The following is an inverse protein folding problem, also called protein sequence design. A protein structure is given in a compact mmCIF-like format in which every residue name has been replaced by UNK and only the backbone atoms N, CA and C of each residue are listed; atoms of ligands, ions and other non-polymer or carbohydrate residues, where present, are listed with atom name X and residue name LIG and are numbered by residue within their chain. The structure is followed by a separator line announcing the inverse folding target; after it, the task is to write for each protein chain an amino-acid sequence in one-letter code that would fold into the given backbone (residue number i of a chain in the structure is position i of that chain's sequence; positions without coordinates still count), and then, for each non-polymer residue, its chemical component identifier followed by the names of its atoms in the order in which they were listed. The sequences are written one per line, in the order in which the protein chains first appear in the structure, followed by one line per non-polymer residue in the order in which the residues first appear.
data_IF_934602160449
#
_entry.id   IF_934602160449
#
_cell.length_a   1.000
_cell.length_b   1.000
_cell.length_c   1.000
_cell.angle_alpha   90.00
_cell.angle_beta   90.00
_cell.angle_gamma   90.00
#
_symmetry.space_group_name_H-M   'P 1'
#
loop_
_entity.id
_entity.type
_entity.pdbx_description
1 polymer ?
#
# COMPACT_ATOMS: atom_id res chain seq x y z
N UNK A 1 -34.50 5.69 -74.03
CA UNK A 1 -33.11 6.08 -72.80
C UNK A 1 -33.82 5.69 -71.58
N UNK A 2 -32.65 4.92 -70.85
CA UNK A 2 -32.77 4.22 -69.38
C UNK A 2 -32.63 4.91 -68.44
N UNK A 3 -33.87 5.54 -67.90
CA UNK A 3 -34.21 5.77 -66.61
C UNK A 3 -33.91 5.38 -65.41
N UNK A 4 -33.74 3.87 -65.82
CA UNK A 4 -33.01 3.01 -64.70
C UNK A 4 -31.61 3.21 -64.74
N UNK A 5 -30.77 3.57 -65.32
CA UNK A 5 -29.38 3.69 -65.10
C UNK A 5 -29.15 5.12 -64.38
N UNK A 6 -29.65 6.01 -64.86
CA UNK A 6 -29.71 7.73 -64.26
C UNK A 6 -30.31 7.46 -62.79
N UNK A 7 -31.52 6.33 -62.39
CA UNK A 7 -31.56 6.60 -60.95
C UNK A 7 -30.71 5.91 -59.75
N UNK A 8 -29.87 5.00 -60.50
CA UNK A 8 -28.94 4.43 -60.25
C UNK A 8 -27.42 5.38 -59.90
N UNK A 9 -27.16 5.86 -60.78
CA UNK A 9 -26.50 6.78 -60.67
C UNK A 9 -26.74 7.94 -59.67
N UNK A 10 -28.20 8.42 -59.34
CA UNK A 10 -28.23 9.12 -58.35
C UNK A 10 -28.77 8.46 -56.84
N UNK A 11 -28.91 7.24 -56.51
CA UNK A 11 -28.88 7.03 -55.43
C UNK A 11 -27.88 6.71 -54.74
N UNK A 12 -27.11 6.16 -55.62
CA UNK A 12 -25.94 5.85 -54.50
C UNK A 12 -25.03 6.69 -54.31
N UNK A 13 -24.54 8.13 -54.98
CA UNK A 13 -23.87 9.39 -54.27
C UNK A 13 -25.11 9.52 -52.96
N UNK A 14 -26.25 9.74 -53.08
CA UNK A 14 -27.53 9.80 -52.07
C UNK A 14 -27.35 8.97 -50.70
N UNK A 15 -27.27 7.84 -51.32
CA UNK A 15 -27.15 6.57 -49.82
C UNK A 15 -25.33 7.22 -49.20
N UNK A 16 -24.66 7.28 -49.87
CA UNK A 16 -23.30 7.64 -49.27
C UNK A 16 -23.16 8.71 -48.70
N UNK A 17 -23.76 9.72 -48.95
CA UNK A 17 -24.01 11.19 -48.37
C UNK A 17 -24.86 10.86 -46.84
N UNK A 18 -25.80 10.03 -47.11
CA UNK A 18 -26.60 9.63 -45.76
C UNK A 18 -25.72 9.07 -45.09
N UNK A 19 -24.94 7.80 -45.19
CA UNK A 19 -23.98 7.13 -44.53
C UNK A 19 -23.27 8.08 -44.13
N UNK A 20 -22.94 8.83 -44.61
CA UNK A 20 -21.29 9.88 -43.93
C UNK A 20 -22.12 10.85 -43.08
N UNK A 21 -23.21 11.35 -43.34
CA UNK A 21 -24.13 11.94 -42.23
C UNK A 21 -24.20 11.40 -41.26
N UNK A 22 -24.57 9.99 -41.02
CA UNK A 22 -25.05 8.89 -39.64
C UNK A 22 -23.49 9.12 -39.26
N UNK A 23 -22.50 8.10 -39.97
CA UNK A 23 -21.07 8.76 -39.25
C UNK A 23 -20.90 9.15 -38.55
N UNK A 24 -20.89 10.43 -39.19
CA UNK A 24 -20.64 12.05 -38.83
C UNK A 24 -21.23 12.14 -37.07
N UNK A 25 -22.36 12.42 -37.11
CA UNK A 25 -23.31 12.30 -36.16
C UNK A 25 -23.42 10.67 -34.97
N UNK A 26 -23.15 9.78 -35.80
CA UNK A 26 -22.14 8.84 -34.76
C UNK A 26 -20.94 9.12 -34.32
N UNK A 27 -20.32 9.12 -34.61
CA UNK A 27 -18.85 9.90 -34.29
C UNK A 27 -18.87 10.96 -33.10
N UNK A 28 -19.78 11.59 -33.50
CA UNK A 28 -20.05 12.93 -32.16
C UNK A 28 -20.50 12.52 -30.88
N UNK A 29 -21.28 11.41 -31.09
CA UNK A 29 -22.43 11.47 -30.08
C UNK A 29 -21.52 10.33 -29.02
N UNK A 30 -20.92 9.37 -29.84
CA UNK A 30 -20.04 7.63 -29.28
C UNK A 30 -18.75 8.09 -29.29
N UNK A 31 -18.17 8.56 -27.81
CA UNK A 31 -16.87 8.39 -28.46
C UNK A 31 -16.14 6.85 -27.79
N UNK A 32 -16.38 5.76 -28.57
CA UNK A 32 -15.95 5.16 -28.41
C UNK A 32 -14.06 5.05 -28.38
N UNK A 33 -13.51 4.78 -27.58
CA UNK A 33 -12.07 4.83 -27.10
C UNK A 33 -11.82 3.10 -26.83
N UNK A 34 -10.83 2.39 -28.07
CA UNK A 34 -10.22 1.17 -27.53
C UNK A 34 -8.67 1.28 -26.89
N UNK A 35 -8.55 0.96 -26.07
CA UNK A 35 -7.32 0.99 -25.58
C UNK A 35 -6.03 0.09 -25.91
N UNK A 36 -5.56 0.07 -27.17
CA UNK A 36 -4.80 -1.51 -27.63
C UNK A 36 -3.27 -1.55 -27.30
N UNK A 37 -3.49 -0.68 -25.97
CA UNK A 37 -1.62 -1.45 -24.96
C UNK A 37 -1.77 -1.97 -24.22
N UNK A 38 -0.76 -3.39 -24.19
CA UNK A 38 -0.72 -4.23 -23.58
C UNK A 38 -1.22 -4.00 -22.11
N UNK A 39 -0.90 -3.03 -21.56
CA UNK A 39 -1.12 -2.98 -19.99
C UNK A 39 -2.32 -2.19 -19.54
N UNK A 40 -2.90 -1.51 -20.71
CA UNK A 40 -4.18 -0.55 -20.84
C UNK A 40 -3.62 1.09 -20.15
N UNK A 41 -2.50 1.15 -20.76
CA UNK A 41 -2.27 2.52 -19.99
C UNK A 41 -2.93 3.75 -19.91
N UNK A 42 -3.78 3.80 -21.07
CA UNK A 42 -4.83 5.06 -21.51
C UNK A 42 -5.89 4.36 -20.02
N UNK A 43 -6.27 3.41 -19.94
CA UNK A 43 -7.70 3.39 -18.94
C UNK A 43 -7.06 3.11 -17.45
N UNK A 44 -7.89 3.75 -16.57
CA UNK A 44 -7.74 3.26 -15.11
C UNK A 44 -7.93 2.21 -14.66
N UNK A 45 -6.79 1.84 -13.46
CA UNK A 45 -6.87 1.20 -12.41
C UNK A 45 -8.32 0.89 -12.22
N UNK A 46 -8.76 -0.74 -11.86
CA UNK A 46 -9.88 -1.28 -11.20
C UNK A 46 -10.24 -0.94 -9.80
N UNK A 47 -8.67 -0.53 -9.15
CA UNK A 47 -8.69 -0.07 -7.92
C UNK A 47 -8.63 1.38 -7.75
N UNK A 48 -8.38 2.44 -8.42
CA UNK A 48 -8.58 3.72 -9.05
C UNK A 48 -9.90 4.25 -9.14
N UNK A 49 -10.92 3.31 -9.72
CA UNK A 49 -12.32 3.47 -9.59
C UNK A 49 -13.41 2.99 -8.96
N UNK A 50 -12.75 1.76 -8.11
CA UNK A 50 -13.62 1.89 -6.89
C UNK A 50 -13.51 2.41 -5.89
N UNK A 51 -12.00 3.09 -5.74
CA UNK A 51 -11.50 4.17 -5.01
C UNK A 51 -12.64 5.78 -5.37
N UNK A 52 -13.04 6.24 -6.66
CA UNK A 52 -13.64 6.79 -7.31
C UNK A 52 -15.45 6.68 -6.64
N UNK A 53 -15.61 5.42 -6.66
CA UNK A 53 -17.13 5.30 -6.38
C UNK A 53 -17.34 5.43 -5.09
N UNK A 54 -16.39 5.12 -3.98
CA UNK A 54 -16.43 5.45 -2.63
C UNK A 54 -16.44 7.17 -2.41
N UNK A 55 -16.14 7.76 -3.20
CA UNK A 55 -16.10 9.37 -2.95
C UNK A 55 -17.23 10.11 -3.27
N UNK A 56 -18.17 9.96 -1.79
CA UNK A 56 -19.75 10.54 -1.85
C UNK A 56 -19.14 12.17 -2.15
N UNK A 57 -19.18 13.21 -3.05
CA UNK A 57 -19.18 14.27 -3.29
C UNK A 57 -18.16 15.25 -4.01
N UNK A 58 -18.30 15.95 -4.46
CA UNK A 58 -17.79 16.98 -5.41
C UNK A 58 -15.82 17.00 -4.97
N UNK A 59 -15.21 16.85 -6.19
CA UNK A 59 -14.12 16.87 -5.86
C UNK A 59 -13.32 18.20 -6.74
N UNK A 60 -12.99 18.92 -6.20
CA UNK A 60 -12.56 19.63 -6.55
C UNK A 60 -10.54 19.81 -7.16
N UNK A 61 -10.27 19.83 -7.99
CA UNK A 61 -8.95 19.98 -8.74
C UNK A 61 -8.32 21.31 -8.95
N UNK A 62 -7.34 21.70 -8.38
CA UNK A 62 -7.28 23.47 -8.90
C UNK A 62 -5.37 23.08 -9.38
N UNK A 63 -5.13 23.35 -11.13
CA UNK A 63 -3.87 23.54 -11.18
C UNK A 63 -3.18 25.09 -11.61
N UNK A 64 -1.94 25.41 -10.41
CA UNK A 64 -1.19 26.02 -11.00
C UNK A 64 -0.67 26.43 -11.71
N UNK A 65 -0.73 26.71 -13.26
CA UNK A 65 0.20 26.69 -14.72
C UNK A 65 -0.16 28.01 -15.37
N UNK A 66 0.73 28.50 -15.84
CA UNK A 66 0.62 29.29 -17.62
C UNK A 66 0.04 29.17 -17.94
N UNK A 67 -1.21 30.17 -18.94
CA UNK A 67 -2.40 29.18 -19.83
C UNK A 67 -1.49 28.66 -21.21
N UNK A 68 -2.13 28.01 -21.76
CA UNK A 68 -1.37 26.92 -22.93
C UNK A 68 0.01 26.46 -22.79
N UNK A 69 0.50 25.97 -21.23
CA UNK A 69 1.36 25.10 -21.47
C UNK A 69 1.29 23.92 -22.17
N UNK A 70 2.38 23.04 -22.03
CA UNK A 70 1.80 21.68 -22.42
C UNK A 70 1.68 20.88 -21.19
N UNK A 71 2.12 21.50 -20.20
CA UNK A 71 1.58 20.60 -18.98
C UNK A 71 -0.46 20.53 -18.64
N UNK A 72 -0.74 21.86 -19.08
CA UNK A 72 -2.04 21.67 -18.94
C UNK A 72 -3.29 20.90 -19.78
N UNK A 73 -2.46 20.75 -20.58
CA UNK A 73 -2.79 19.59 -22.01
C UNK A 73 -2.66 18.07 -21.24
N UNK A 74 -1.59 17.85 -20.79
CA UNK A 74 -1.58 16.58 -20.19
C UNK A 74 -2.23 16.35 -18.86
N UNK A 75 -2.16 17.74 -17.67
CA UNK A 75 -3.61 17.40 -17.01
C UNK A 75 -4.55 17.68 -17.54
N UNK A 76 -5.19 17.92 -18.51
CA UNK A 76 -6.63 17.75 -18.66
C UNK A 76 -7.10 16.65 -19.39
N UNK A 77 -6.52 16.31 -20.08
CA UNK A 77 -6.26 14.74 -21.04
C UNK A 77 -6.22 13.60 -19.52
N UNK A 78 -5.14 13.56 -18.16
CA UNK A 78 -5.19 13.18 -17.01
C UNK A 78 -6.40 13.02 -16.64
N UNK A 79 -7.06 13.84 -15.73
CA UNK A 79 -8.16 14.00 -15.29
C UNK A 79 -9.49 13.95 -15.94
N UNK A 80 -9.92 14.22 -17.50
CA UNK A 80 -10.76 13.65 -18.22
C UNK A 80 -11.07 12.11 -18.08
N UNK A 81 -10.16 11.72 -17.78
CA UNK A 81 -9.81 9.91 -17.54
C UNK A 81 -10.70 9.85 -16.23
N UNK A 82 -10.17 9.74 -15.18
CA UNK A 82 -11.10 10.12 -13.86
C UNK A 82 -12.31 10.91 -13.73
N UNK A 83 -12.73 12.00 -14.51
CA UNK A 83 -14.05 12.28 -15.16
C UNK A 83 -15.13 11.25 -15.34
N UNK A 84 -14.72 10.66 -16.46
CA UNK A 84 -15.93 9.28 -16.81
C UNK A 84 -16.65 8.84 -15.74
N UNK A 85 -15.44 8.36 -14.40
CA UNK A 85 -16.27 7.56 -13.43
C UNK A 85 -16.65 8.26 -12.30
N UNK A 86 -16.26 9.77 -11.99
CA UNK A 86 -16.73 10.56 -11.11
C UNK A 86 -17.25 12.02 -11.89
N UNK A 87 -18.24 12.01 -12.27
CA UNK A 87 -18.67 13.27 -13.57
C UNK A 87 -18.93 14.53 -12.13
N UNK A 88 -18.89 14.88 -10.64
CA UNK A 88 -18.87 15.50 -9.70
C UNK A 88 -17.12 16.34 -9.75
N UNK A 89 -16.38 15.64 -10.59
CA UNK A 89 -15.14 16.31 -10.27
C UNK A 89 -14.44 17.52 -11.54
N UNK A 90 -14.58 18.09 -10.67
CA UNK A 90 -14.23 19.54 -11.11
C UNK A 90 -12.95 19.91 -11.55
N UNK A 91 -12.51 20.53 -12.62
CA UNK A 91 -10.49 21.02 -12.82
C UNK A 91 -10.72 22.76 -13.03
N UNK A 92 -10.03 23.65 -12.28
CA UNK A 92 -10.11 24.60 -12.28
C UNK A 92 -8.57 25.11 -12.60
N UNK A 93 -8.32 25.76 -13.52
CA UNK A 93 -6.68 26.41 -14.18
C UNK A 93 -6.44 28.21 -13.15
N UNK A 94 -5.57 28.24 -12.95
CA UNK A 94 -5.08 29.21 -12.14
C UNK A 94 -3.82 29.65 -12.67
N UNK A 95 -3.97 31.11 -13.25
CA UNK A 95 -2.68 31.34 -13.72
C UNK A 95 -1.82 32.07 -12.66
N UNK A 96 -0.74 31.73 -12.54
CA UNK A 96 -0.44 32.21 -11.03
C UNK A 96 0.75 33.99 -10.94
N UNK A 97 0.82 33.64 -13.32
CA UNK A 97 1.70 34.96 -12.89
C UNK A 97 0.08 36.29 -12.97
N UNK A 98 -1.01 35.83 -13.11
CA UNK A 98 -1.99 36.94 -13.38
C UNK A 98 -2.97 36.87 -11.84
N UNK A 99 -2.93 36.13 -11.05
CA UNK A 99 -3.04 36.29 -9.74
C UNK A 99 -2.22 35.70 -8.41
N UNK A 100 -1.40 37.09 -8.11
CA UNK A 100 -0.28 36.47 -7.52
C UNK A 100 -0.75 36.53 -5.93
N UNK A 101 -1.61 37.12 -5.95
CA UNK A 101 -2.54 37.20 -4.63
C UNK A 101 -3.16 35.64 -3.79
N UNK A 102 -3.75 34.84 -4.89
CA UNK A 102 -4.29 33.70 -4.79
C UNK A 102 -3.25 32.86 -4.61
N UNK A 103 -1.99 33.18 -5.42
CA UNK A 103 -0.68 32.28 -4.92
C UNK A 103 -0.17 32.16 -3.84
N UNK A 104 -0.04 33.60 -3.66
CA UNK A 104 0.71 33.85 -1.88
C UNK A 104 -0.05 32.98 -0.76
N UNK A 105 -1.73 33.47 -1.19
CA UNK A 105 -2.43 32.90 -0.31
C UNK A 105 -2.29 31.41 0.00
N UNK A 106 -2.05 30.33 -0.59
CA UNK A 106 -1.91 29.16 -0.67
C UNK A 106 -0.62 28.24 -0.74
N UNK A 107 0.78 29.57 -0.49
CA UNK A 107 1.82 29.10 -0.18
C UNK A 107 2.68 28.12 -1.51
N UNK A 108 2.40 28.35 -2.75
CA UNK A 108 2.42 28.11 -3.48
C UNK A 108 4.23 28.39 -4.19
N UNK A 109 5.36 27.64 -3.96
CA UNK A 109 6.17 27.63 -4.34
C UNK A 109 6.76 27.20 -5.40
N UNK A 110 6.17 26.86 -6.45
CA UNK A 110 6.66 25.93 -7.71
C UNK A 110 5.41 25.84 -8.82
N UNK A 111 5.78 26.30 -10.15
CA UNK A 111 4.84 26.35 -11.27
C UNK A 111 4.79 24.82 -11.82
N UNK A 112 2.90 24.04 -11.78
CA UNK A 112 2.74 22.89 -12.18
C UNK A 112 2.33 22.01 -10.72
N UNK A 113 1.73 22.60 -9.73
CA UNK A 113 1.42 22.00 -8.30
C UNK A 113 -0.09 21.87 -8.58
N UNK A 114 -0.47 20.80 -7.88
CA UNK A 114 -2.24 20.65 -8.10
C UNK A 114 -2.23 20.25 -6.61
N UNK A 115 -3.98 21.15 -6.28
CA UNK A 115 -4.44 21.02 -5.24
C UNK A 115 -5.45 20.24 -5.39
N UNK A 116 -5.56 19.56 -4.48
CA UNK A 116 -7.12 18.69 -4.88
C UNK A 116 -7.64 19.20 -3.19
N UNK A 117 -9.11 19.71 -3.61
CA UNK A 117 -10.04 19.52 -2.51
C UNK A 117 -11.64 18.83 -2.32
N UNK A 118 -11.58 18.11 -1.28
CA UNK A 118 -12.50 17.18 -1.03
C UNK A 118 -12.88 17.37 0.55
N UNK A 119 -14.42 17.37 0.99
CA UNK A 119 -15.68 17.94 1.97
C UNK A 119 -14.36 19.01 3.01
N UNK A 120 -13.55 20.00 2.44
CA UNK A 120 -13.08 20.70 3.47
C UNK A 120 -11.59 20.36 3.46
N UNK A 121 -10.92 19.26 2.65
CA UNK A 121 -10.04 18.93 2.90
C UNK A 121 -8.87 19.05 2.05
N UNK A 122 -7.49 19.49 1.73
CA UNK A 122 -6.49 19.87 1.11
C UNK A 122 -5.19 18.61 0.81
N UNK A 123 -5.08 18.31 -0.47
CA UNK A 123 -4.08 17.64 -0.81
C UNK A 123 -3.19 18.19 -2.01
N UNK A 124 -1.62 17.93 -1.92
CA UNK A 124 -0.82 18.64 -2.70
C UNK A 124 0.08 17.46 -3.18
N UNK A 125 -0.20 17.77 -4.75
CA UNK A 125 0.22 16.88 -5.59
C UNK A 125 1.61 17.82 -6.63
N UNK A 126 2.79 17.40 -6.36
CA UNK A 126 3.95 17.78 -7.56
C UNK A 126 4.27 16.80 -8.64
N UNK A 127 3.72 16.15 -8.72
CA UNK A 127 4.14 15.06 -9.60
C UNK A 127 2.24 14.08 -9.78
N UNK A 128 2.26 14.50 -11.35
CA UNK A 128 0.97 14.03 -12.13
C UNK A 128 1.19 12.39 -12.31
N UNK A 129 0.49 11.71 -11.57
CA UNK A 129 0.43 10.03 -12.17
C UNK A 129 -0.79 9.13 -11.67
N UNK A 130 -1.03 8.24 -11.80
CA UNK A 130 -2.21 7.37 -11.26
C UNK A 130 -1.77 7.19 -9.75
N UNK A 131 -0.92 6.58 -9.60
CA UNK A 131 0.02 6.25 -8.43
C UNK A 131 -0.43 7.33 -7.52
N UNK A 132 0.10 8.44 -7.95
CA UNK A 132 0.45 9.38 -6.93
C UNK A 132 -0.97 10.35 -6.76
N UNK A 133 -1.84 10.13 -7.76
CA UNK A 133 -3.17 10.90 -7.59
C UNK A 133 -4.29 10.07 -7.13
N UNK A 134 -4.38 8.84 -7.44
CA UNK A 134 -5.31 7.96 -6.76
C UNK A 134 -4.84 7.55 -4.85
N UNK A 135 -3.78 7.79 -4.40
CA UNK A 135 -3.28 8.04 -3.16
C UNK A 135 -3.43 9.22 -2.55
N UNK A 136 -3.35 10.10 -2.71
CA UNK A 136 -4.10 11.84 -2.18
C UNK A 136 -5.63 11.44 -2.12
N UNK A 137 -6.09 10.85 -3.52
CA UNK A 137 -8.02 10.86 -3.22
C UNK A 137 -8.25 10.10 -1.88
N UNK A 138 -7.13 8.78 -1.90
CA UNK A 138 -7.23 8.05 -0.63
C UNK A 138 -7.22 8.70 0.65
N UNK A 139 -6.70 9.39 1.33
CA UNK A 139 -6.29 10.02 2.22
C UNK A 139 -7.45 11.15 1.94
N UNK A 140 -7.46 11.92 1.33
CA UNK A 140 -8.99 13.19 1.34
C UNK A 140 -10.21 12.10 1.71
N UNK A 141 -10.35 11.01 1.20
CA UNK A 141 -11.27 10.20 0.84
C UNK A 141 -12.09 9.40 2.69
N UNK A 142 -11.30 9.47 3.20
CA UNK A 142 -11.10 8.73 4.42
C UNK A 142 -11.06 9.92 5.76
N UNK A 143 -12.03 10.01 6.19
CA UNK A 143 -12.89 10.68 7.30
C UNK A 143 -11.91 10.61 8.62
N UNK A 144 -11.20 9.94 8.74
CA UNK A 144 -10.25 9.35 10.12
C UNK A 144 -9.14 9.75 9.98
N UNK A 145 -8.32 10.56 10.52
CA UNK A 145 -6.67 10.35 11.20
C UNK A 145 -7.18 9.64 11.88
N UNK A 146 -6.62 8.08 11.36
CA UNK A 146 -6.30 7.05 12.32
C UNK A 146 -4.81 7.48 13.38
N UNK A 147 -5.33 7.97 14.71
CA UNK A 147 -4.14 7.70 16.05
C UNK A 147 -3.59 6.82 16.04
N UNK A 148 -2.64 6.62 16.38
CA UNK A 148 -1.69 5.94 17.02
C UNK A 148 -1.26 6.46 18.45
N UNK A 149 -1.79 6.04 19.40
CA UNK A 149 -1.55 6.25 20.37
C UNK A 149 -0.75 5.24 20.88
N UNK A 150 0.33 6.07 21.62
CA UNK A 150 2.18 5.35 21.91
C UNK A 150 1.88 5.21 23.27
N UNK A 151 1.69 4.07 24.26
CA UNK A 151 1.52 4.56 26.15
C UNK A 151 3.53 5.02 25.81
N UNK A 152 2.89 5.34 27.10
CA UNK A 152 4.52 6.39 27.66
C UNK A 152 4.72 6.63 29.32
N UNK A 153 5.80 6.69 29.33
CA UNK A 153 5.94 6.92 31.37
C UNK A 153 6.16 5.41 31.81
N UNK A 154 6.74 4.59 31.16
CA UNK A 154 7.18 3.02 31.98
C UNK A 154 8.80 3.32 31.09
N UNK A 155 9.30 3.73 30.49
CA UNK A 155 10.46 3.62 29.77
C UNK A 155 10.25 2.88 28.34
N UNK A 156 8.93 2.96 27.68
CA UNK A 156 8.70 2.89 26.45
C UNK A 156 9.28 3.60 25.16
N UNK A 157 9.99 2.49 24.18
CA UNK A 157 10.17 2.66 23.18
C UNK A 157 9.79 3.77 22.02
N UNK A 158 10.06 4.72 22.21
CA UNK A 158 9.40 6.43 22.08
C UNK A 158 9.53 6.42 20.05
N UNK A 159 8.01 6.62 19.97
CA UNK A 159 7.68 6.93 18.26
C UNK A 159 8.62 8.35 17.80
N UNK A 160 8.96 9.13 18.87
CA UNK A 160 9.02 10.21 18.37
C UNK A 160 10.73 10.46 18.71
N UNK A 161 11.16 9.76 19.28
CA UNK A 161 12.28 9.31 20.39
C UNK A 161 14.38 8.69 19.10
N UNK A 162 14.65 9.62 19.20
CA UNK A 162 16.12 9.48 18.63
C UNK A 162 17.20 8.78 18.90
N UNK A 163 17.12 8.44 20.08
CA UNK A 163 18.20 6.89 21.01
C UNK A 163 17.79 5.50 19.69
N UNK A 164 18.83 4.73 19.89
CA UNK A 164 19.09 3.45 18.79
C UNK A 164 17.82 2.45 19.46
N UNK A 165 16.96 2.59 20.50
CA UNK A 165 16.20 1.58 20.81
C UNK A 165 14.78 2.43 20.79
N UNK A 166 14.76 3.37 20.34
CA UNK A 166 14.22 4.10 19.92
C UNK A 166 13.10 3.71 18.94
N UNK A 167 11.78 4.60 18.32
CA UNK A 167 10.98 4.20 17.51
C UNK A 167 10.89 5.00 16.22
N UNK A 168 11.54 5.89 16.04
CA UNK A 168 11.68 7.30 16.11
C UNK A 168 11.45 7.31 13.97
N UNK A 169 11.82 6.42 13.71
CA UNK A 169 12.27 6.38 12.03
C UNK A 169 11.03 5.50 11.60
N UNK A 170 10.68 4.26 12.86
CA UNK A 170 9.39 4.00 12.21
C UNK A 170 7.91 5.11 12.83
N UNK A 171 8.01 5.94 13.50
CA UNK A 171 7.00 6.85 14.00
C UNK A 171 7.08 7.85 12.65
N UNK A 172 8.09 8.16 12.07
CA UNK A 172 8.18 8.71 11.01
C UNK A 172 7.65 8.20 9.58
N UNK A 173 8.01 7.28 9.51
CA UNK A 173 7.46 5.62 8.28
C UNK A 173 5.87 5.88 8.22
N UNK A 174 5.19 6.21 9.57
CA UNK A 174 4.04 5.84 10.04
C UNK A 174 3.40 7.14 9.66
N UNK A 175 3.66 8.56 10.01
CA UNK A 175 3.02 9.37 9.32
C UNK A 175 3.36 9.71 8.25
N UNK A 176 3.96 9.45 7.86
CA UNK A 176 4.34 9.61 6.04
C UNK A 176 3.42 8.93 5.61
N UNK A 177 3.03 7.64 6.13
CA UNK A 177 1.70 6.56 5.44
C UNK A 177 0.02 7.37 6.16
N UNK A 178 0.21 8.68 6.68
CA UNK A 178 -0.78 9.61 7.00
C UNK A 178 -1.21 9.15 8.24
N UNK A 179 -0.20 8.36 9.59
CA UNK A 179 -1.24 8.17 10.75
C UNK A 179 -0.55 9.02 11.86
N UNK A 180 -1.51 9.86 12.66
CA UNK A 180 -1.16 10.63 13.17
C UNK A 180 -0.64 9.73 14.86
N UNK A 181 0.52 10.42 15.35
CA UNK A 181 1.01 9.82 16.51
C UNK A 181 0.89 10.63 17.67
N UNK A 182 0.57 9.91 19.07
CA UNK A 182 -0.18 10.93 19.89
C UNK A 182 0.39 9.90 21.18
N UNK A 183 1.62 10.97 21.79
CA UNK A 183 1.81 9.99 23.26
C UNK A 183 0.62 10.11 23.95
N UNK A 184 0.26 8.69 24.72
CA UNK A 184 -0.85 8.44 25.88
C UNK A 184 0.12 8.25 27.23
N UNK A 185 0.19 9.47 27.91
CA UNK A 185 0.86 9.55 29.40
C UNK A 185 -0.24 8.18 30.10
N UNK A 186 0.72 8.13 31.38
CA UNK A 186 0.05 7.18 32.38
C UNK A 186 -1.25 7.27 32.71
N UNK A 187 -2.08 7.00 33.29
CA UNK A 187 -3.73 7.21 33.62
C UNK A 187 -4.43 8.09 32.75
N UNK A 188 -4.09 7.99 31.70
CA UNK A 188 -4.77 8.77 30.76
C UNK A 188 -5.78 7.40 29.66
N UNK A 189 -6.94 8.02 28.94
CA UNK A 189 -8.31 7.39 28.17
C UNK A 189 -7.77 7.35 26.95
N UNK A 190 -7.36 6.05 25.69
CA UNK A 190 -7.26 6.19 24.35
C UNK A 190 -7.96 7.04 24.35
N UNK A 191 -7.92 8.37 23.28
CA UNK A 191 -8.81 9.60 22.92
C UNK A 191 -9.61 8.56 21.65
N UNK A 192 -10.63 8.90 21.77
CA UNK A 192 -12.38 8.44 20.95
C UNK A 192 -11.60 7.84 19.43
N UNK A 193 -11.08 7.99 18.91
CA UNK A 193 -10.30 8.27 17.24
C UNK A 193 -9.15 7.63 17.27
N UNK A 194 -8.68 6.94 18.49
CA UNK A 194 -7.68 6.00 18.63
C UNK A 194 -7.90 4.52 17.86
N UNK A 195 -7.36 4.49 16.78
CA UNK A 195 -7.12 3.33 15.75
C UNK A 195 -6.05 2.46 16.02
N UNK A 196 -5.27 2.66 16.77
CA UNK A 196 -4.56 1.44 17.56
C UNK A 196 -3.70 1.76 18.87
N UNK A 197 -4.11 1.00 19.76
CA UNK A 197 -2.64 1.19 20.69
C UNK A 197 -1.57 0.54 20.59
N UNK A 198 -0.75 1.14 21.21
CA UNK A 198 1.06 0.56 20.75
C UNK A 198 1.36 0.85 22.37
N UNK A 199 1.50 -0.61 22.81
CA UNK A 199 2.45 -0.29 23.90
C UNK A 199 3.98 -1.17 23.87
N UNK A 200 5.18 -0.46 23.55
CA UNK A 200 6.51 -0.92 23.61
C UNK A 200 7.67 -0.86 24.00
N UNK A 201 7.67 -2.44 25.02
CA UNK A 201 7.88 -3.12 25.89
C UNK A 201 8.57 -2.25 26.94
N UNK A 202 7.61 -1.84 27.70
CA UNK A 202 7.87 -0.73 29.07
C UNK A 202 9.04 -1.61 30.21
N UNK A 203 10.09 -1.24 30.40
CA UNK A 203 11.14 -1.33 31.38
C UNK A 203 10.25 -1.11 32.68
N UNK A 204 9.32 -0.57 33.29
CA UNK A 204 8.75 -1.02 34.39
C UNK A 204 7.13 -1.11 34.86
N UNK A 205 6.80 -1.88 35.62
CA UNK A 205 5.22 -2.51 35.47
C UNK A 205 4.74 -1.43 35.09
N UNK A 206 3.39 -1.66 34.76
CA UNK A 206 2.46 -0.90 34.63
C UNK A 206 1.27 -0.22 35.85
N UNK A 207 0.97 1.12 35.96
CA UNK A 207 0.34 0.81 36.82
C UNK A 207 -1.31 0.18 37.14
N UNK A 208 -1.82 -0.09 38.42
CA UNK A 208 -2.96 -0.91 38.26
C UNK A 208 -4.08 -0.03 37.79
N UNK A 209 -4.24 1.06 37.94
CA UNK A 209 -5.34 2.06 37.27
C UNK A 209 -5.04 1.71 35.97
N UNK A 210 -4.09 2.20 35.12
CA UNK A 210 -3.81 2.29 33.51
C UNK A 210 -4.58 1.13 33.06
N UNK A 211 -3.83 -0.33 33.45
CA UNK A 211 -4.50 -1.78 33.42
C UNK A 211 -5.96 -2.09 33.18
N UNK A 212 -6.36 -1.36 34.24
CA UNK A 212 -8.17 -1.40 34.13
C UNK A 212 -8.88 -0.38 33.07
N UNK A 213 -7.82 0.56 32.50
CA UNK A 213 -8.26 1.58 31.14
C UNK A 213 -7.77 0.73 30.01
N UNK A 214 -6.51 -0.03 29.84
CA UNK A 214 -6.26 -0.51 28.61
C UNK A 214 -7.32 -1.77 28.49
N UNK A 215 -7.83 -2.34 30.26
CA UNK A 215 -8.93 -3.57 29.66
C UNK A 215 -10.24 -3.37 29.29
N UNK A 216 -10.30 -1.82 29.78
CA UNK A 216 -11.72 -1.10 29.43
C UNK A 216 -11.64 -0.65 27.82
N UNK A 217 -10.58 -0.45 27.14
CA UNK A 217 -10.20 -0.04 26.02
C UNK A 217 -10.32 -1.94 24.78
N UNK A 218 -9.84 -2.84 25.36
CA UNK A 218 -9.70 -3.68 25.17
C UNK A 218 -11.03 -4.41 24.95
N UNK A 219 -11.64 -4.09 25.99
CA UNK A 219 -12.98 -4.76 26.11
C UNK A 219 -14.33 -3.85 25.24
N UNK A 220 -13.97 -2.56 24.81
CA UNK A 220 -14.86 -1.74 23.53
C UNK A 220 -14.54 -1.81 22.37
N UNK A 221 -13.73 -3.61 22.06
CA UNK A 221 -13.15 -3.48 20.84
C UNK A 221 -11.98 -2.46 19.75
N UNK A 222 -10.97 -1.86 20.71
CA UNK A 222 -10.07 -1.37 20.80
C UNK A 222 -9.12 -2.13 20.04
N UNK A 223 -8.12 -1.67 19.61
CA UNK A 223 -6.65 -2.82 18.58
C UNK A 223 -5.49 -2.48 19.52
N UNK A 224 -4.56 -3.47 19.65
CA UNK A 224 -3.64 -3.53 20.34
C UNK A 224 -2.37 -3.94 19.51
N UNK A 225 -1.36 -3.29 19.40
CA UNK A 225 0.36 -3.75 19.28
C UNK A 225 1.11 -3.73 20.29
N UNK A 226 0.93 -4.88 21.06
CA UNK A 226 1.90 -4.91 22.01
C UNK A 226 3.76 -5.60 21.85
N UNK A 227 4.51 -4.78 21.56
CA UNK A 227 5.86 -5.26 21.67
C UNK A 227 6.25 -5.83 23.22
N UNK A 228 6.83 -6.67 23.36
CA UNK A 228 7.25 -7.33 24.66
C UNK A 228 9.21 -7.97 24.45
N UNK A 229 9.68 -7.97 25.42
CA UNK A 229 11.01 -8.58 25.29
C UNK A 229 10.92 -8.86 26.59
N UNK A 230 12.72 -10.17 26.80
CA UNK A 230 12.97 -10.60 28.22
C UNK A 230 13.02 -9.95 28.88
N UNK A 231 13.59 -8.17 29.06
CA UNK A 231 13.88 -7.27 29.89
C UNK A 231 12.38 -6.84 30.33
N UNK A 232 10.97 -6.80 29.20
CA UNK A 232 9.25 -5.99 29.87
C UNK A 232 8.87 -7.11 29.92
N UNK A 233 9.11 -8.71 30.02
CA UNK A 233 8.01 -9.74 30.36
C UNK A 233 7.37 -9.67 31.81
N UNK A 234 8.47 -9.15 32.91
CA UNK A 234 7.50 -9.05 33.97
C UNK A 234 6.74 -7.62 34.05
N UNK A 235 7.05 -7.05 33.69
CA UNK A 235 5.98 -5.33 33.52
C UNK A 235 4.63 -5.68 32.29
N UNK A 236 5.02 -6.77 31.80
CA UNK A 236 3.74 -6.82 30.87
C UNK A 236 3.05 -8.64 30.78
N UNK A 237 3.19 -8.85 32.38
CA UNK A 237 2.47 -9.80 32.34
C UNK A 237 1.17 -10.27 32.85
N UNK A 238 1.10 -8.97 33.37
CA UNK A 238 -0.64 -9.11 33.78
C UNK A 238 -1.58 -8.97 32.63
N UNK A 239 -1.06 -7.99 31.53
CA UNK A 239 -1.46 -7.83 30.23
C UNK A 239 -1.60 -9.19 29.26
N UNK A 240 -0.15 -9.61 29.36
CA UNK A 240 -0.20 -11.01 28.70
C UNK A 240 -1.24 -12.41 29.30
N UNK A 241 -1.31 -12.85 30.28
CA UNK A 241 -2.26 -13.17 31.18
C UNK A 241 -3.78 -12.66 31.03
N UNK A 242 -3.87 -11.41 30.75
CA UNK A 242 -5.39 -11.20 30.38
C UNK A 242 -5.65 -11.54 28.90
N UNK A 243 -4.67 -11.29 28.30
CA UNK A 243 -4.75 -12.13 26.72
C UNK A 243 -4.89 -13.46 26.76
N UNK A 244 -4.24 -14.66 27.22
CA UNK A 244 -4.63 -15.87 27.67
C UNK A 244 -2.97 -16.14 26.97
N UNK A 245 -1.84 -15.58 27.00
CA UNK A 245 -0.91 -15.83 26.57
C UNK A 245 0.54 -15.84 27.55
N UNK A 246 0.80 -16.64 27.09
CA UNK A 246 2.12 -16.97 28.09
C UNK A 246 3.50 -16.44 27.22
N UNK A 247 4.21 -15.90 27.95
CA UNK A 247 6.14 -15.55 27.61
C UNK A 247 6.64 -16.95 27.81
N UNK A 248 7.38 -17.50 27.38
CA UNK A 248 8.55 -18.65 27.78
C UNK A 248 9.50 -17.56 28.63
N UNK A 249 10.05 -18.24 29.86
CA UNK A 249 11.14 -18.03 30.51
C UNK A 249 12.55 -17.64 28.96
N UNK A 250 13.25 -17.24 28.89
CA UNK A 250 14.77 -17.09 28.48
C UNK A 250 14.64 -15.99 27.10
N UNK A 251 15.65 -16.19 26.57
CA UNK A 251 15.69 -15.25 25.55
C UNK A 251 16.49 -16.37 24.06
N UNK A 252 15.70 -16.08 22.83
CA UNK A 252 15.69 -16.72 22.18
C UNK A 252 16.89 -17.06 21.47
N UNK A 253 17.50 -17.81 21.00
CA UNK A 253 18.57 -18.27 20.24
C UNK A 253 18.46 -19.13 19.42
N UNK A 254 19.03 -18.74 18.19
CA UNK A 254 19.00 -19.43 16.60
C UNK A 254 19.83 -19.31 16.00
N UNK A 255 20.40 -20.54 15.64
CA UNK A 255 21.53 -21.61 15.46
C UNK A 255 21.59 -20.89 13.78
N UNK A 256 20.33 -20.91 13.08
CA UNK A 256 20.11 -20.77 11.80
C UNK A 256 20.99 -19.69 11.52
N UNK A 257 21.19 -18.27 12.03
CA UNK A 257 21.85 -16.91 11.52
C UNK A 257 23.04 -16.63 11.55
N UNK A 258 23.67 -18.37 11.87
CA UNK A 258 25.15 -18.11 11.59
C UNK A 258 25.51 -18.39 9.96
N UNK A 259 24.69 -19.04 9.34
CA UNK A 259 24.36 -19.04 8.00
C UNK A 259 24.61 -17.95 7.42
N UNK A 260 23.93 -16.83 8.00
CA UNK A 260 23.34 -15.77 7.02
C UNK A 260 25.06 -14.90 7.59
N UNK A 261 25.84 -15.36 8.18
CA UNK A 261 27.41 -14.14 8.41
C UNK A 261 26.66 -13.43 9.75
N UNK A 262 25.57 -13.43 10.42
CA UNK A 262 25.17 -13.15 11.93
C UNK A 262 25.95 -13.81 13.10
N UNK A 263 26.98 -13.28 13.69
CA UNK A 263 27.92 -14.21 14.84
C UNK A 263 26.79 -13.59 16.35
N UNK A 264 25.96 -13.13 16.05
CA UNK A 264 25.51 -12.84 17.25
C UNK A 264 24.17 -14.34 17.16
N UNK A 265 24.09 -15.56 18.12
CA UNK A 265 22.95 -16.11 18.05
C UNK A 265 21.31 -15.88 18.68
N UNK A 266 21.49 -14.53 19.47
CA UNK A 266 20.63 -14.05 19.60
C UNK A 266 19.72 -13.29 18.92
N UNK A 267 19.46 -13.86 17.63
CA UNK A 267 19.09 -12.50 16.45
C UNK A 267 17.99 -14.09 16.20
N UNK A 268 17.00 -13.82 16.68
CA UNK A 268 16.14 -14.49 15.66
C UNK A 268 15.49 -14.80 14.47
N UNK A 269 15.84 -15.51 13.50
CA UNK A 269 15.76 -15.42 11.79
C UNK A 269 13.81 -15.65 11.52
N UNK A 270 12.89 -15.16 10.98
CA UNK A 270 11.85 -15.16 10.52
C UNK A 270 11.77 -15.12 9.10
N UNK A 271 11.43 -16.21 8.05
CA UNK A 271 11.56 -16.12 6.40
C UNK A 271 10.21 -17.01 5.88
N UNK A 272 9.04 -17.35 6.80
CA UNK A 272 8.22 -18.16 6.45
C UNK A 272 6.86 -17.11 7.21
N UNK A 273 6.00 -17.22 6.48
CA UNK A 273 4.85 -16.56 6.72
C UNK A 273 3.36 -17.12 6.48
N UNK A 274 2.15 -17.48 7.59
CA UNK A 274 1.56 -17.91 6.82
C UNK A 274 0.79 -17.21 6.38
N UNK A 275 -0.43 -17.62 5.32
CA UNK A 275 -1.32 -16.98 5.04
C UNK A 275 -2.56 -16.48 5.35
N UNK A 276 -2.16 -14.89 5.81
CA UNK A 276 -2.79 -14.01 6.71
C UNK A 276 -2.76 -12.55 6.53
N UNK A 277 -3.51 -11.93 6.66
CA UNK A 277 -4.23 -10.22 6.28
C UNK A 277 -3.04 -9.22 6.20
N UNK A 278 -2.26 -9.58 7.08
CA UNK A 278 -1.72 -8.95 7.96
C UNK A 278 0.05 -8.95 6.98
N UNK A 279 0.04 -10.06 6.33
CA UNK A 279 1.48 -10.23 5.89
C UNK A 279 1.05 -11.35 4.32
N UNK A 280 -0.43 -11.07 4.00
CA UNK A 280 -0.46 -11.34 2.65
C UNK A 280 1.03 -11.16 1.59
N UNK A 281 1.54 -12.32 0.41
CA UNK A 281 2.30 -12.18 0.17
C UNK A 281 3.71 -11.23 0.21
N UNK A 282 3.80 -11.21 1.74
CA UNK A 282 5.67 -11.09 2.31
C UNK A 282 5.94 -12.49 2.09
N UNK A 283 7.28 -12.08 1.55
CA UNK A 283 8.19 -12.58 1.15
C UNK A 283 9.50 -11.86 2.09
N UNK A 284 9.67 -11.43 2.32
CA UNK A 284 10.90 -10.68 3.03
C UNK A 284 11.47 -11.50 4.09
N UNK A 285 12.80 -11.52 4.35
CA UNK A 285 13.42 -11.98 6.06
C UNK A 285 13.17 -11.09 6.95
N UNK A 286 13.04 -10.90 8.10
CA UNK A 286 12.60 -10.40 9.42
C UNK A 286 13.57 -10.89 10.11
N UNK A 287 14.19 -9.48 10.98
CA UNK A 287 15.27 -9.90 12.07
C UNK A 287 14.94 -9.72 13.58
N UNK A 288 14.82 -10.06 14.34
CA UNK A 288 14.51 -10.39 16.09
C UNK A 288 15.38 -10.45 16.82
N UNK A 289 16.12 -9.45 17.36
CA UNK A 289 17.39 -9.49 18.47
C UNK A 289 16.83 -9.51 19.70
N UNK A 290 17.40 -10.62 20.74
CA UNK A 290 16.98 -10.48 21.75
C UNK A 290 15.59 -11.16 22.35
N UNK A 291 14.62 -11.63 21.13
CA UNK A 291 13.18 -11.90 21.43
C UNK A 291 13.07 -13.02 22.54
N UNK A 292 11.89 -13.21 22.85
CA UNK A 292 11.32 -14.45 23.61
C UNK A 292 10.22 -14.92 22.57
N UNK A 293 9.68 -16.14 23.04
CA UNK A 293 8.96 -17.17 22.63
C UNK A 293 7.58 -16.76 23.30
N UNK A 294 6.23 -16.94 22.38
CA UNK A 294 4.94 -16.94 22.86
C UNK A 294 4.53 -18.04 22.90
N UNK A 295 3.52 -18.47 23.55
CA UNK A 295 2.53 -19.24 23.66
C UNK A 295 1.08 -18.95 23.96
N UNK A 296 0.21 -19.83 23.37
CA UNK A 296 -1.30 -19.28 23.36
C UNK A 296 -2.57 -20.62 23.69
N UNK A 297 -2.65 -20.85 25.39
CA UNK A 297 -2.82 -21.87 25.38
C UNK A 297 -5.06 -21.39 24.95
N UNK A 298 -5.63 -22.59 24.28
CA UNK A 298 -6.91 -22.18 23.82
C UNK A 298 -7.81 -20.53 24.52
N UNK A 299 -7.06 -19.57 23.65
CA UNK A 299 -7.81 -18.25 24.63
C UNK A 299 -9.15 -18.32 24.14
N UNK A 300 -10.04 -18.36 25.23
CA UNK A 300 -11.59 -18.79 25.04
C UNK A 300 -12.37 -17.57 24.43
N UNK A 301 -11.82 -16.35 24.45
CA UNK A 301 -12.59 -15.52 23.46
C UNK A 301 -12.24 -14.85 22.06
N UNK A 302 -10.74 -15.06 21.36
CA UNK A 302 -10.08 -15.25 20.52
C UNK A 302 -9.65 -16.40 19.55
N UNK A 303 -9.60 -15.91 18.60
CA UNK A 303 -9.07 -16.52 17.38
C UNK A 303 -7.19 -16.26 17.04
N UNK A 304 -6.76 -17.06 18.06
CA UNK A 304 -5.34 -16.89 17.63
C UNK A 304 -4.68 -17.52 16.69
N UNK A 305 -3.50 -16.66 15.99
CA UNK A 305 -2.87 -17.40 14.63
C UNK A 305 -1.33 -16.70 15.51
N UNK A 306 -0.49 -18.00 15.61
CA UNK A 306 0.93 -17.54 15.09
C UNK A 306 1.39 -17.23 13.86
N UNK A 307 2.17 -16.20 14.04
CA UNK A 307 2.10 -15.03 12.43
C UNK A 307 3.66 -15.46 12.58
N UNK A 308 4.53 -14.88 13.67
CA UNK A 308 6.04 -15.57 13.78
C UNK A 308 6.63 -16.32 13.84
N UNK A 309 6.95 -17.42 13.56
CA UNK A 309 7.69 -18.52 13.64
C UNK A 309 8.78 -18.48 13.35
N UNK A 310 9.49 -19.26 14.24
CA UNK A 310 11.39 -19.38 13.73
C UNK A 310 11.81 -20.15 13.15
N UNK A 311 12.72 -20.15 13.03
CA UNK A 311 13.66 -22.24 12.05
C UNK A 311 13.35 -22.82 13.29
N UNK A 312 13.73 -24.45 12.59
CA UNK A 312 14.13 -25.12 13.36
C UNK A 312 14.97 -25.38 14.48
N UNK A 313 16.02 -25.05 14.09
CA UNK A 313 17.12 -24.87 14.74
C UNK A 313 17.51 -23.15 15.97
N UNK A 314 16.33 -23.39 16.49
CA UNK A 314 15.81 -22.79 17.90
C UNK A 314 15.54 -22.67 18.86
N UNK A 315 15.81 -22.31 19.85
CA UNK A 315 14.84 -22.30 21.24
C UNK A 315 15.12 -21.07 22.40
N UNK A 316 14.45 -21.46 23.30
CA UNK A 316 14.19 -20.58 24.08
C UNK A 316 15.34 -20.99 25.65
N UNK A 317 16.36 -20.35 25.02
CA UNK A 317 18.04 -20.26 25.98
C UNK A 317 17.58 -19.39 27.70
N UNK A 318 17.73 -20.40 28.73
CA UNK A 318 17.26 -19.96 30.02
C UNK A 318 18.67 -19.49 30.81
N UNK A 319 20.09 -19.91 30.25
CA UNK A 319 20.84 -20.03 31.00
C UNK A 319 21.91 -18.65 30.30
N UNK A 320 23.24 -18.84 30.32
CA UNK A 320 24.33 -17.35 30.37
C UNK A 320 24.62 -17.73 28.71
N UNK A 321 24.21 -16.77 28.12
CA UNK A 321 24.59 -16.76 26.63
C UNK A 321 25.96 -16.26 26.02
N UNK A 322 26.87 -17.22 25.98
CA UNK A 322 28.34 -16.77 26.41
C UNK A 322 28.90 -17.90 25.64
N UNK A 323 29.58 -17.97 24.50
CA UNK A 323 30.60 -18.95 23.95
C UNK A 323 29.70 -20.05 22.99
N UNK A 324 29.86 -21.52 22.99
CA UNK A 324 28.76 -21.80 22.17
C UNK A 324 27.57 -22.41 23.27
N UNK A 325 26.25 -22.24 22.72
CA UNK A 325 25.02 -22.22 23.01
C UNK A 325 24.36 -23.04 22.98
N UNK A 326 24.26 -24.19 23.57
CA UNK A 326 23.59 -25.54 23.45
C UNK A 326 21.93 -25.54 24.40
N UNK A 327 21.25 -26.16 23.87
CA UNK A 327 19.85 -26.14 24.38
C UNK A 327 19.73 -27.28 25.66
N UNK A 328 19.47 -26.94 26.55
CA UNK A 328 19.23 -27.97 27.70
C UNK A 328 17.45 -28.52 28.10
N UNK A 329 17.43 -29.55 27.83
CA UNK A 329 16.08 -29.63 28.20
C UNK A 329 15.90 -29.56 29.49
N UNK A 330 16.70 -29.91 30.26
CA UNK A 330 16.26 -30.47 32.16
C UNK A 330 16.13 -28.87 32.83
N UNK A 331 16.49 -27.89 31.73
CA UNK A 331 15.86 -26.75 32.36
C UNK A 331 14.63 -25.81 31.83
N UNK A 332 13.28 -26.65 31.11
CA UNK A 332 12.55 -26.55 30.43
C UNK A 332 12.73 -25.92 29.34
N UNK A 333 13.74 -25.71 28.34
CA UNK A 333 14.02 -25.19 27.17
C UNK A 333 13.55 -25.97 26.29
N UNK A 334 12.43 -24.76 25.39
CA UNK A 334 12.14 -25.79 24.24
C UNK A 334 12.83 -25.55 22.81
N UNK A 335 12.70 -26.75 22.23
CA UNK A 335 13.30 -26.72 20.60
C UNK A 335 12.16 -25.74 19.65
N UNK A 336 12.21 -25.73 18.80
CA UNK A 336 11.47 -24.33 17.53
C UNK A 336 11.17 -25.33 16.57
N UNK A 337 10.34 -25.24 15.98
CA UNK A 337 9.98 -23.50 15.37
C UNK A 337 8.85 -22.99 16.98
N UNK A 338 9.48 -22.05 17.27
CA UNK A 338 8.84 -21.29 18.27
C UNK A 338 8.16 -20.18 17.58
N UNK A 339 6.95 -19.94 18.33
CA UNK A 339 6.21 -18.52 17.59
C UNK A 339 6.92 -17.15 18.29
N UNK A 340 6.80 -16.29 17.98
CA UNK A 340 7.85 -15.39 18.75
C UNK A 340 6.48 -14.11 18.12
N UNK A 341 5.73 -14.62 17.43
CA UNK A 341 4.15 -13.10 17.01
C UNK A 341 3.28 -13.99 16.89
N UNK A 342 1.86 -13.45 18.02
CA UNK A 342 0.83 -14.11 17.90
C UNK A 342 -0.36 -12.77 17.01
N UNK A 343 -1.51 -13.13 16.27
CA UNK A 343 -2.24 -12.62 16.06
C UNK A 343 -3.63 -12.99 16.71
N UNK A 344 -4.13 -12.11 17.30
CA UNK A 344 -5.78 -12.62 17.74
C UNK A 344 -6.70 -11.74 17.13
N UNK A 345 -7.83 -12.34 16.87
CA UNK A 345 -8.73 -11.79 16.07
C UNK A 345 -10.25 -12.11 16.74
N UNK A 346 -11.04 -11.62 17.21
CA UNK A 346 -12.50 -11.32 17.55
C UNK A 346 -13.82 -10.76 17.11
N UNK A 347 -14.54 -11.10 17.30
CA UNK A 347 -15.93 -10.72 16.94
C UNK A 347 -16.34 -9.98 17.71
N UNK A 348 -16.36 -8.23 17.77
CA UNK A 348 -17.21 -7.61 18.84
C UNK A 348 -17.97 -6.40 18.15
N UNK A 349 -19.83 -7.18 18.36
CA UNK A 349 -20.89 -6.47 17.40
C UNK A 349 -20.30 -6.19 15.54
N UNK A 350 -20.58 -5.26 14.47
CA UNK A 350 -20.50 -5.08 13.49
C UNK A 350 -18.61 -5.15 13.36
N UNK A 351 -17.73 -5.15 14.45
CA UNK A 351 -16.50 -4.90 13.59
C UNK A 351 -15.71 -6.01 14.18
N UNK A 352 -14.60 -6.50 13.41
CA UNK A 352 -13.32 -7.27 14.18
C UNK A 352 -12.54 -6.47 14.95
N UNK A 353 -12.06 -7.26 15.99
CA UNK A 353 -11.13 -6.58 17.00
C UNK A 353 -10.15 -7.19 16.88
N UNK A 354 -8.76 -6.79 16.58
CA UNK A 354 -7.71 -7.39 16.25
C UNK A 354 -6.07 -6.86 17.20
N UNK A 355 -5.66 -8.00 17.21
CA UNK A 355 -4.59 -7.52 18.29
C UNK A 355 -3.15 -8.65 18.09
N UNK A 356 -2.01 -7.86 17.91
CA UNK A 356 -0.97 -8.63 17.92
C UNK A 356 0.24 -8.59 18.90
N UNK A 357 1.13 -9.47 19.40
CA UNK A 357 2.14 -9.52 20.23
C UNK A 357 3.05 -9.90 19.70
N UNK A 358 3.76 -9.33 19.85
CA UNK A 358 5.42 -10.00 19.13
C UNK A 358 6.62 -9.83 20.62
N UNK A 359 7.18 -10.65 20.23
CA UNK A 359 8.30 -11.06 20.93
C UNK A 359 9.10 -10.37 21.02
N UNK A 360 9.46 -8.97 20.50
CA UNK A 360 10.53 -8.57 20.25
C UNK A 360 10.20 -7.19 20.17
N UNK A 361 10.73 -5.80 21.30
CA UNK A 361 10.49 -4.47 20.91
C UNK A 361 11.43 -3.67 19.88
N UNK A 362 12.21 -4.41 20.05
CA UNK A 362 13.79 -3.97 18.85
C UNK A 362 13.51 -3.88 17.71
N UNK A 363 12.78 -5.00 16.90
CA UNK A 363 12.56 -4.99 15.54
C UNK A 363 12.38 -3.90 14.99
N UNK A 364 11.51 -2.93 15.56
CA UNK A 364 11.14 -1.15 14.95
C UNK A 364 11.68 -0.30 15.19
N UNK A 365 12.93 -0.90 16.58
CA UNK A 365 13.52 0.11 16.72
C UNK A 365 14.98 1.02 15.64
N UNK A 366 15.18 2.28 16.13
CA UNK A 366 16.15 2.47 14.90
C UNK A 366 17.64 2.01 14.79
N UNK A 367 17.81 0.93 15.24
CA UNK A 367 18.93 0.02 14.74
C UNK A 367 19.03 -1.08 14.00
N UNK A 368 17.79 -1.37 14.12
CA UNK A 368 17.28 -2.66 13.78
C UNK A 368 16.62 -2.65 12.45
N UNK A 369 15.38 -1.46 12.42
CA UNK A 369 14.70 -1.13 11.43
C UNK A 369 15.01 -1.11 9.89
N UNK A 370 16.10 -1.08 9.61
CA UNK A 370 16.90 -0.63 8.43
C UNK A 370 17.34 -2.43 7.96
N UNK A 371 16.78 -3.64 8.76
CA UNK A 371 17.11 -4.73 8.55
C UNK A 371 16.33 -5.17 8.10
N UNK A 372 16.45 -6.01 6.47
CA UNK A 372 15.66 -7.13 5.81
C UNK A 372 14.18 -6.21 5.45
N UNK A 373 13.69 -7.22 6.11
CA UNK A 373 11.80 -6.64 5.92
C UNK A 373 11.38 -6.39 7.19
N UNK A 374 11.42 -5.76 7.91
CA UNK A 374 11.89 -5.08 9.31
C UNK A 374 10.69 -4.18 9.35
N UNK A 375 10.86 -2.90 8.48
CA UNK A 375 9.94 -1.37 8.11
C UNK A 375 9.09 -2.30 7.21
N UNK A 376 8.71 -2.88 6.46
CA UNK A 376 7.86 -3.61 5.27
C UNK A 376 6.90 -4.11 6.23
N UNK A 377 7.34 -4.98 7.65
CA UNK A 377 6.78 -6.32 8.56
C UNK A 377 5.57 -5.51 9.29
N UNK A 378 6.66 -4.02 10.11
CA UNK A 378 6.24 -3.34 10.89
C UNK A 378 4.76 -2.26 10.12
N UNK A 379 5.00 -1.69 9.01
CA UNK A 379 3.75 -1.00 8.33
C UNK A 379 2.69 -2.24 7.63
N UNK A 380 3.05 -3.53 7.71
CA UNK A 380 2.07 -4.04 7.36
C UNK A 380 1.25 -4.46 8.64
N UNK A 381 1.43 -4.92 9.35
CA UNK A 381 1.02 -4.89 11.07
C UNK A 381 0.64 -3.89 11.51
N UNK A 382 0.70 -2.42 11.17
CA UNK A 382 0.11 -1.44 11.88
C UNK A 382 -1.21 -0.93 11.00
N UNK A 383 -0.68 -0.78 9.61
CA UNK A 383 -2.48 -1.15 8.47
C UNK A 383 -3.23 -2.08 8.75
N UNK A 384 -2.93 -3.14 8.97
CA UNK A 384 -3.57 -4.67 9.57
C UNK A 384 -4.49 -4.04 10.71
N UNK A 385 -3.85 -3.58 11.54
CA UNK A 385 -4.68 -2.72 13.14
C UNK A 385 -5.25 -2.16 12.65
N UNK A 386 -5.24 -0.95 12.20
CA UNK A 386 -5.56 0.46 11.97
C UNK A 386 -6.90 -0.21 10.99
N UNK A 387 -7.25 -0.83 10.19
CA UNK A 387 -8.21 -1.62 9.77
C UNK A 387 -8.03 -0.64 8.31
N UNK A 388 -6.71 -0.49 7.91
CA UNK A 388 -6.17 0.00 6.70
C UNK A 388 -5.74 -0.69 5.47
N UNK A 389 -6.60 -1.74 5.55
CA UNK A 389 -6.32 -2.94 4.09
C UNK A 389 -7.13 -2.39 3.40
N UNK A 390 -7.85 -1.06 3.46
CA UNK A 390 -8.65 -0.36 2.61
C UNK A 390 -7.52 0.24 1.81
N UNK A 391 -6.00 0.47 2.19
CA UNK A 391 -5.17 1.01 1.85
C UNK A 391 -4.16 0.16 1.24
N UNK A 392 -4.36 -0.99 0.65
CA UNK A 392 -3.17 -1.50 -0.44
C UNK A 392 -3.33 -0.24 -1.90
N UNK A 393 -2.12 0.22 -1.45
CA UNK A 393 -1.92 1.29 -2.65
C UNK A 393 -1.90 0.74 -3.56
N UNK A 394 -2.65 1.18 -4.66
CA UNK A 394 -2.29 0.50 -6.09
C UNK A 394 -0.66 0.19 -6.44
N UNK A 395 -0.55 -1.13 -7.07
CA UNK A 395 0.95 -1.45 -7.34
C UNK A 395 1.25 -0.69 -8.25
N UNK A 396 2.65 0.07 -8.76
CA UNK A 396 2.13 0.16 -10.01
C UNK A 396 2.64 -0.21 -11.12
N UNK A 397 2.06 0.08 -12.22
CA UNK A 397 1.78 -0.87 -13.25
C UNK A 397 3.22 -0.90 -13.92
N UNK A 398 3.93 -2.02 -13.97
CA UNK A 398 5.46 -2.33 -14.69
C UNK A 398 5.09 -1.46 -16.07
N UNK A 399 5.87 -0.68 -16.51
CA UNK A 399 5.94 0.06 -18.07
C UNK A 399 6.58 -1.42 -18.82
N UNK A 400 5.74 -2.38 -19.23
CA UNK A 400 6.35 -3.29 -20.21
C UNK A 400 6.75 -2.81 -21.50
N UNK A 401 6.57 -1.63 -21.71
CA UNK A 401 7.11 -1.01 -23.24
C UNK A 401 7.63 -0.65 -23.61
N UNK A 402 9.01 -0.31 -23.23
CA UNK A 402 9.47 0.38 -23.07
C UNK A 402 10.61 0.09 -24.00
N UNK A 403 10.72 -0.79 -24.81
CA UNK A 403 12.03 -1.69 -25.44
C UNK A 403 10.99 -2.44 -26.76
N UNK A 404 11.15 -2.35 -27.48
CA UNK A 404 10.58 -3.22 -28.65
C UNK A 404 11.95 -3.72 -29.48
N UNK A 405 11.93 -5.33 -28.71
CA UNK A 405 13.34 -6.01 -28.30
C UNK A 405 12.70 -7.45 -29.92
N UNK A 406 12.85 -6.94 -31.37
CA UNK A 406 12.39 -7.69 -32.02
C UNK A 406 14.30 -8.74 -32.44
N UNK A 407 13.40 -10.05 -32.80
CA UNK A 407 15.01 -10.69 -33.32
C UNK A 407 15.49 -10.07 -34.33
N UNK A 408 16.61 -10.60 -35.07
CA UNK A 408 17.07 -9.97 -36.12
C UNK A 408 16.57 -10.56 -37.40
N UNK A 409 16.22 -11.91 -37.15
CA UNK A 409 14.99 -12.40 -38.24
C UNK A 409 13.96 -11.32 -38.35
N UNK A 410 13.27 -11.33 -37.34
CA UNK A 410 12.13 -10.73 -37.38
C UNK A 410 12.04 -9.35 -37.76
N UNK A 411 13.04 -8.56 -37.68
CA UNK A 411 13.97 -7.42 -38.20
C UNK A 411 13.92 -7.44 -39.60
N UNK A 412 14.84 -8.62 -40.09
CA UNK A 412 14.52 -8.25 -41.48
C UNK A 412 13.15 -8.84 -42.01
N UNK A 413 12.56 -9.89 -42.02
CA UNK A 413 11.68 -10.11 -42.47
C UNK A 413 10.71 -8.90 -42.49
N UNK A 414 10.53 -8.06 -41.84
CA UNK A 414 9.81 -6.74 -41.72
C UNK A 414 10.24 -5.74 -42.65
N UNK A 415 11.62 -5.45 -42.58
CA UNK A 415 11.95 -4.53 -43.29
C UNK A 415 12.59 -5.34 -45.03
N UNK A 416 12.27 -6.45 -45.55
CA UNK A 416 12.24 -7.09 -46.57
C UNK A 416 10.71 -6.81 -46.90
N UNK A 417 9.54 -7.44 -46.58
CA UNK A 417 8.42 -7.34 -46.68
C UNK A 417 8.11 -5.83 -46.41
N UNK A 418 8.63 -4.78 -46.27
CA UNK A 418 8.25 -3.55 -46.83
C UNK A 418 8.68 -3.14 -47.53
N UNK A 419 9.96 -3.05 -47.88
CA UNK A 419 10.63 -3.10 -49.07
C UNK A 419 10.22 -3.78 -50.62
N UNK A 420 10.26 -4.92 -50.47
CA UNK A 420 9.85 -5.71 -51.53
C UNK A 420 8.39 -6.09 -51.80
N UNK A 421 8.28 -6.75 -50.61
CA UNK A 421 6.37 -6.88 -50.58
C UNK A 421 5.54 -6.20 -51.06
N UNK A 422 5.31 -4.71 -50.28
CA UNK A 422 4.27 -4.21 -50.34
C UNK A 422 4.47 -3.01 -51.71
N UNK A 423 5.37 -2.62 -52.66
CA UNK A 423 5.72 -2.23 -53.73
C UNK A 423 5.15 -3.52 -55.00
N UNK A 424 5.57 -4.91 -55.16
CA UNK A 424 5.09 -5.86 -55.58
C UNK A 424 3.46 -6.10 -55.24
N UNK A 425 2.88 -6.68 -54.43
CA UNK A 425 1.37 -5.90 -54.24
C UNK A 425 0.50 -4.90 -54.88
N UNK A 426 1.15 -3.69 -54.38
CA UNK A 426 1.09 -2.47 -55.77
C UNK A 426 0.65 -2.53 -57.05
N UNK A 427 2.13 -3.16 -57.50
CA UNK A 427 2.07 -3.43 -58.81
C UNK A 427 1.18 -4.50 -59.45
N UNK A 428 0.95 -5.21 -58.46
CA UNK A 428 0.03 -6.55 -58.90
C UNK A 428 -1.60 -6.49 -58.68
N UNK A 429 -1.71 -5.38 -57.74
CA UNK A 429 -3.26 -4.75 -58.09
C UNK A 429 -3.25 -4.08 -59.19
N UNK A 430 -2.30 -3.24 -59.67
CA UNK A 430 -2.29 -2.14 -60.38
C UNK A 430 -2.67 -2.80 -62.04
N UNK A 431 -1.84 -3.98 -61.95
CA UNK A 431 -1.75 -4.51 -63.06
C UNK A 431 -3.13 -5.28 -63.28
N UNK A 432 -3.17 -5.72 -62.15
CA UNK A 432 -4.95 -6.67 -62.63
C UNK A 432 -5.68 -6.06 -62.24
N UNK A 433 -5.73 -4.78 -62.37
CA UNK A 433 -7.31 -3.59 -62.15
C UNK A 433 -7.15 -3.33 -64.09
N UNK A 434 -5.38 -2.52 -64.47
CA UNK A 434 -5.17 -2.89 -65.42
C UNK A 434 -6.04 -3.55 -66.82
N UNK A 435 -5.50 -4.93 -66.44
CA UNK A 435 -5.62 -5.92 -67.45
C UNK A 435 -7.11 -6.43 -67.34
N UNK A 436 -8.01 -6.19 -66.14
CA UNK A 436 -9.33 -5.90 -66.15
C UNK A 436 -9.79 -5.32 -67.29
N UNK A 437 -9.24 -3.69 -67.17
CA UNK A 437 -9.65 -2.77 -67.83
C UNK A 437 -9.58 -2.86 -69.57
N UNK A 438 -8.42 -3.59 -69.67
CA UNK A 438 -8.44 -3.83 -71.11
C UNK A 438 -9.03 -5.30 -71.94
N UNK A 439 -9.95 -5.95 -71.09
CA UNK A 439 -10.66 -6.83 -71.04
C UNK A 439 -12.27 -6.44 -71.51
N UNK A 440 -12.55 -5.46 -70.35
CA UNK A 440 -14.04 -4.78 -70.75
C UNK A 440 -14.09 -3.85 -71.69
#
# INVERSE_FOLDING_TARGET
MNIGKQIHQLIFPLLSLALLLLLAWFSNRYQWQWDWTRNGSHTLSETSIALLQRLKGPLQVTIFTPRASTLQQQVERFIERYQRFKPDLQLTFVDPIRNPDASRRQGISLSGELVLHYQGREERLQRLSELHFSNALQRLSQQQHHWIAALTGHGERDLHGKANHDLGAFGQSLQQKGYQLVALPPATVPPDNTALLLIASPTTALLEGELALIETYLQQGGNLLLLTDPSSRESLQPLLQQLDIEALPGTLVDANVRRLGIDNPTVALVSEYPEFPATAGFDLLTLFPESLALQADQARDWQVTGLLRTLPQSWNETGPIHGEVERNPELGEQAGPLTIGLALTRQRGEREQRVVVIGDGDFLSNSYLANAGNLDLGLALVGWLAGAEQLIGIPPRPILDRELQLSPLTKGIIGLGALFGLPLLLFGIGGLLGWRRNRA
#
